data_IF_890081293498
#
_entry.id   IF_890081293498
#
_cell.length_a   1.000
_cell.length_b   1.000
_cell.length_c   1.000
_cell.angle_alpha   90.00
_cell.angle_beta   90.00
_cell.angle_gamma   90.00
#
_symmetry.space_group_name_H-M   'P 1'
#
loop_
_entity.id
_entity.type
_entity.pdbx_description
1 polymer ?
#
# COMPACT_ATOMS: atom_id res chain seq x y z
N UNK A 1 17.92 9.67 -21.95
CA UNK A 1 18.22 9.29 -21.20
C UNK A 1 19.18 7.76 -21.49
N UNK A 2 19.76 6.68 -21.36
CA UNK A 2 20.39 6.09 -22.06
C UNK A 2 19.64 4.65 -20.78
N UNK A 3 19.00 3.70 -21.23
CA UNK A 3 18.02 3.10 -20.56
C UNK A 3 19.00 1.49 -20.04
N UNK A 4 19.09 1.45 -18.79
CA UNK A 4 19.61 0.37 -18.11
C UNK A 4 19.48 -1.05 -18.89
N UNK A 5 18.58 -1.09 -19.07
CA UNK A 5 17.94 -2.46 -19.62
C UNK A 5 18.89 -2.80 -21.08
N UNK A 6 18.91 -1.75 -21.88
CA UNK A 6 19.97 -1.10 -23.05
C UNK A 6 21.36 -1.74 -23.02
N UNK A 7 21.97 -1.21 -22.50
CA UNK A 7 23.46 -1.18 -21.83
C UNK A 7 23.47 -2.84 -21.11
N UNK A 8 22.72 -3.15 -20.30
CA UNK A 8 22.77 -4.94 -20.37
C UNK A 8 23.00 -5.78 -21.16
N UNK A 9 21.94 -5.52 -22.21
CA UNK A 9 21.93 -6.43 -23.68
C UNK A 9 23.65 -6.09 -24.91
N UNK A 10 23.58 -5.02 -24.50
CA UNK A 10 24.95 -4.63 -24.78
C UNK A 10 25.98 -5.44 -24.37
N UNK A 11 26.26 -5.67 -22.93
CA UNK A 11 27.03 -6.39 -22.26
C UNK A 11 27.03 -7.59 -21.97
N UNK A 12 26.14 -8.75 -22.38
CA UNK A 12 25.39 -9.80 -22.56
C UNK A 12 24.49 -9.78 -23.48
N UNK A 13 24.89 -10.06 -24.90
CA UNK A 13 23.91 -10.33 -25.56
C UNK A 13 23.07 -11.72 -25.62
N UNK A 14 23.13 -12.85 -24.76
CA UNK A 14 22.44 -14.22 -24.26
C UNK A 14 21.49 -13.33 -23.57
N UNK A 15 21.12 -12.17 -23.18
CA UNK A 15 19.46 -11.53 -22.74
C UNK A 15 18.59 -11.26 -23.94
N UNK A 16 18.91 -11.36 -25.20
CA UNK A 16 17.89 -11.28 -26.17
C UNK A 16 16.83 -12.75 -26.29
N UNK A 17 18.10 -13.87 -26.61
CA UNK A 17 17.16 -15.05 -26.94
C UNK A 17 16.72 -15.59 -25.62
N UNK A 18 17.32 -15.22 -24.36
CA UNK A 18 16.15 -16.01 -22.94
C UNK A 18 15.16 -14.57 -22.67
N UNK A 19 15.29 -13.74 -23.08
CA UNK A 19 13.78 -12.94 -23.44
C UNK A 19 12.92 -13.88 -24.40
N UNK A 20 13.18 -13.62 -25.55
CA UNK A 20 12.56 -14.40 -26.56
C UNK A 20 11.89 -15.88 -26.51
N UNK A 21 13.28 -16.37 -25.40
CA UNK A 21 12.38 -17.94 -24.99
C UNK A 21 11.68 -17.50 -24.40
N UNK A 22 10.90 -16.14 -22.97
CA UNK A 22 9.86 -16.28 -22.54
C UNK A 22 8.48 -15.60 -23.34
N UNK A 23 8.74 -15.20 -24.68
CA UNK A 23 7.37 -15.20 -25.10
C UNK A 23 7.82 -13.49 -25.91
N UNK A 24 8.88 -12.98 -25.70
CA UNK A 24 8.80 -11.53 -26.05
C UNK A 24 9.43 -11.42 -27.58
N UNK A 25 8.82 -10.45 -27.71
CA UNK A 25 9.14 -10.40 -29.46
C UNK A 25 10.41 -9.42 -29.55
N UNK A 26 10.74 -9.59 -30.74
CA UNK A 26 12.51 -8.66 -30.74
C UNK A 26 12.20 -7.27 -31.07
N UNK A 27 10.98 -6.38 -31.17
CA UNK A 27 10.50 -4.98 -31.12
C UNK A 27 10.41 -4.81 -29.68
N UNK A 28 9.90 -5.91 -28.69
CA UNK A 28 9.56 -5.55 -27.50
C UNK A 28 11.13 -5.27 -26.58
N UNK A 29 12.34 -5.71 -27.29
CA UNK A 29 13.80 -5.96 -26.17
C UNK A 29 14.22 -4.37 -26.41
N UNK A 30 14.11 -3.57 -27.77
CA UNK A 30 14.18 -2.43 -27.97
C UNK A 30 13.23 -1.30 -26.92
N UNK A 31 12.45 -1.82 -26.06
CA UNK A 31 11.33 -0.75 -25.37
C UNK A 31 12.34 -0.23 -23.67
N UNK A 32 11.43 0.61 -22.62
CA UNK A 32 11.90 0.56 -21.86
C UNK A 32 11.30 -0.81 -21.55
N UNK A 33 12.09 -1.64 -20.24
CA UNK A 33 11.57 -2.88 -19.65
C UNK A 33 11.39 -2.28 -18.29
N UNK A 34 10.14 -2.75 -17.65
CA UNK A 34 9.05 -2.25 -16.65
C UNK A 34 9.01 -3.32 -15.78
N UNK A 35 9.34 -3.60 -14.43
CA UNK A 35 8.93 -4.39 -13.39
C UNK A 35 7.75 -4.09 -13.42
N UNK A 36 6.54 -5.33 -13.00
CA UNK A 36 5.46 -4.86 -12.09
C UNK A 36 5.40 -6.59 -11.25
N UNK A 37 5.55 -5.54 -9.65
CA UNK A 37 5.99 -6.78 -8.89
C UNK A 37 4.48 -6.22 -8.20
N UNK A 38 4.27 -7.45 -7.20
CA UNK A 38 3.07 -7.60 -6.32
C UNK A 38 2.79 -8.44 -5.33
N UNK A 39 2.72 -8.37 -4.50
CA UNK A 39 2.27 -9.40 -3.36
C UNK A 39 0.62 -9.85 -3.27
N UNK A 40 0.32 -10.10 -4.50
CA UNK A 40 -0.49 -10.93 -5.01
C UNK A 40 -0.32 -12.63 -4.80
N UNK A 41 -1.52 -13.10 -3.71
CA UNK A 41 -1.52 -14.29 -3.89
C UNK A 41 -2.77 -14.98 -2.29
N UNK A 42 -3.46 -16.04 -2.59
CA UNK A 42 -4.66 -16.87 -2.08
C UNK A 42 -4.59 -16.72 -0.48
N UNK A 43 -3.56 -15.77 0.38
CA UNK A 43 -3.22 -16.07 1.45
C UNK A 43 -4.20 -15.65 2.22
N UNK A 44 -4.78 -14.44 2.01
CA UNK A 44 -5.31 -13.39 3.05
C UNK A 44 -6.42 -12.28 1.90
N UNK A 45 -7.56 -11.56 2.65
CA UNK A 45 -7.96 -10.77 1.39
C UNK A 45 -7.51 -9.44 1.33
N UNK A 46 -6.37 -9.61 1.88
CA UNK A 46 -5.58 -7.79 1.04
C UNK A 46 -4.77 -8.55 -0.01
N UNK A 47 -4.17 -9.32 -0.03
CA UNK A 47 -3.68 -9.84 -1.45
C UNK A 47 -4.58 -10.93 -2.49
N UNK A 48 -5.45 -11.20 -2.52
CA UNK A 48 -6.54 -12.37 -3.55
C UNK A 48 -6.89 -11.98 -4.48
N UNK A 49 -6.77 -10.25 -4.45
CA UNK A 49 -7.67 -9.36 -5.29
C UNK A 49 -6.55 -8.56 -6.17
N UNK A 50 -5.46 -8.91 -6.01
CA UNK A 50 -3.93 -7.74 -6.25
C UNK A 50 -3.58 -8.07 -7.95
N UNK A 51 -4.20 -9.38 -8.43
CA UNK A 51 -3.63 -10.07 -9.64
C UNK A 51 -4.18 -8.90 -10.93
N UNK A 52 -5.58 -8.51 -10.82
CA UNK A 52 -6.56 -8.17 -11.22
C UNK A 52 -5.40 -6.64 -11.88
N UNK A 53 -5.14 -5.95 -10.55
CA UNK A 53 -4.22 -4.55 -11.29
C UNK A 53 -2.92 -4.74 -11.30
N UNK A 54 -2.22 -6.18 -11.33
CA UNK A 54 -1.38 -6.52 -12.32
C UNK A 54 -1.81 -6.28 -13.30
N UNK A 55 -2.49 -7.17 -14.06
CA UNK A 55 -3.02 -7.29 -15.18
C UNK A 55 -3.13 -5.71 -15.82
N UNK A 56 -3.87 -4.82 -15.30
CA UNK A 56 -3.77 -3.06 -15.72
C UNK A 56 -2.84 -2.79 -16.08
N UNK A 57 -1.80 -2.78 -15.00
CA UNK A 57 -0.41 -1.94 -14.96
C UNK A 57 0.09 -2.86 -16.21
N UNK A 58 0.62 -4.53 -16.54
CA UNK A 58 0.76 -4.80 -17.52
C UNK A 58 0.21 -4.05 -18.97
N UNK A 59 -0.89 -4.30 -18.79
CA UNK A 59 -1.49 -3.50 -20.10
C UNK A 59 -1.37 -2.33 -20.37
N UNK A 60 -1.02 -1.06 -19.16
CA UNK A 60 -0.54 0.13 -19.24
C UNK A 60 0.50 0.47 -19.83
N UNK A 61 1.76 -0.47 -18.93
CA UNK A 61 3.21 -0.02 -19.58
C UNK A 61 2.87 -0.47 -21.13
N UNK A 62 2.73 -1.45 -21.74
CA UNK A 62 2.69 -1.91 -22.77
C UNK A 62 1.90 -1.39 -23.40
N UNK A 63 1.44 -0.44 -23.30
CA UNK A 63 -0.08 -0.04 -24.60
C UNK A 63 1.00 1.84 -24.63
N UNK A 64 1.43 2.05 -23.29
CA UNK A 64 2.44 3.40 -23.11
C UNK A 64 4.23 3.12 -23.86
N UNK A 65 4.52 1.92 -24.49
CA UNK A 65 5.37 1.92 -24.95
C UNK A 65 6.76 1.28 -24.14
N UNK A 66 6.02 0.79 -23.07
CA UNK A 66 7.22 -0.14 -22.75
C UNK A 66 7.01 -1.60 -22.70
N UNK A 67 7.77 -2.17 -22.32
CA UNK A 67 7.55 -4.15 -22.11
C UNK A 67 7.70 -3.98 -20.83
N UNK A 68 6.32 -4.97 -20.11
CA UNK A 68 6.36 -5.32 -19.10
C UNK A 68 6.71 -6.61 -18.24
N UNK A 69 7.32 -7.13 -17.17
CA UNK A 69 7.28 -7.78 -16.55
C UNK A 69 6.79 -8.67 -15.40
N UNK A 70 5.63 -9.59 -14.88
CA UNK A 70 5.43 -9.97 -13.76
C UNK A 70 6.22 -10.50 -13.29
N UNK A 71 6.44 -10.31 -11.73
CA UNK A 71 7.10 -10.80 -10.47
C UNK A 71 6.29 -10.62 -9.22
N UNK A 72 5.93 -11.54 -8.25
CA UNK A 72 5.52 -11.76 -6.97
C UNK A 72 6.42 -12.67 -5.87
N UNK A 73 6.52 -11.13 -4.81
CA UNK A 73 6.36 -11.82 -3.64
C UNK A 73 5.44 -12.58 -3.04
N UNK A 74 5.49 -13.50 -1.50
CA UNK A 74 4.64 -13.02 -0.81
C UNK A 74 4.31 -12.59 -0.22
N UNK A 75 2.78 -12.56 0.59
CA UNK A 75 2.45 -11.88 1.70
C UNK A 75 1.95 -12.68 2.70
N UNK A 76 1.73 -12.16 3.81
CA UNK A 76 1.37 -12.44 5.19
C UNK A 76 0.27 -11.49 5.83
N UNK A 77 -0.85 -12.32 6.50
CA UNK A 77 -1.40 -11.30 7.19
C UNK A 77 -1.26 -11.67 8.40
N UNK A 78 -1.06 -10.27 9.15
CA UNK A 78 -1.03 -10.31 10.52
C UNK A 78 -1.81 -10.61 11.33
N UNK A 79 -3.29 -10.27 10.97
CA UNK A 79 -4.54 -10.47 11.53
C UNK A 79 -5.06 -12.11 11.79
N UNK A 80 -4.28 -12.73 10.82
CA UNK A 80 -4.35 -14.43 10.92
C UNK A 80 -3.22 -14.94 11.78
N UNK A 81 -1.92 -14.31 11.44
CA UNK A 81 -1.12 -14.84 12.55
C UNK A 81 -1.09 -13.94 13.62
N UNK A 82 -2.02 -13.75 14.60
CA UNK A 82 -2.13 -12.91 15.54
C UNK A 82 -2.61 -14.58 16.83
N UNK A 83 -2.70 -14.21 18.03
CA UNK A 83 -3.05 -14.81 18.80
C UNK A 83 -1.99 -16.40 18.62
N UNK A 84 -1.31 -16.63 17.97
CA UNK A 84 0.29 -17.56 17.76
C UNK A 84 1.63 -17.21 17.24
N UNK A 85 2.77 -18.07 17.74
CA UNK A 85 3.62 -17.92 17.35
C UNK A 85 4.06 -17.35 16.08
N UNK A 86 2.95 -17.32 15.26
CA UNK A 86 3.24 -17.17 13.41
C UNK A 86 3.19 -15.52 13.41
N UNK A 87 2.85 -14.94 14.25
CA UNK A 87 3.14 -13.26 14.48
C UNK A 87 4.72 -12.85 14.41
N UNK A 88 5.59 -13.88 15.12
CA UNK A 88 6.76 -13.31 14.91
C UNK A 88 7.41 -13.56 13.65
N UNK A 89 6.81 -14.04 12.84
CA UNK A 89 7.26 -13.58 11.05
C UNK A 89 7.09 -12.34 10.90
N UNK A 90 6.24 -11.96 11.06
CA UNK A 90 5.73 -10.49 10.56
C UNK A 90 6.79 -9.78 10.03
N UNK A 91 7.75 -9.23 11.11
CA UNK A 91 8.98 -8.45 10.21
C UNK A 91 10.00 -8.68 9.84
N UNK A 92 10.11 -10.27 10.11
CA UNK A 92 11.24 -11.04 9.29
C UNK A 92 10.76 -11.12 7.94
N UNK A 93 9.67 -11.41 7.75
CA UNK A 93 8.94 -11.43 6.17
C UNK A 93 8.91 -10.39 5.95
N UNK A 94 8.73 -8.93 6.05
CA UNK A 94 9.05 -7.87 5.38
C UNK A 94 10.58 -7.24 4.86
N UNK A 95 11.41 -7.77 5.57
CA UNK A 95 12.46 -7.84 5.22
C UNK A 95 13.06 -8.91 3.97
N UNK A 96 12.14 -10.22 3.87
CA UNK A 96 12.41 -11.01 2.97
C UNK A 96 11.71 -10.74 1.67
N UNK A 97 10.53 -10.01 1.42
CA UNK A 97 9.99 -8.92 0.60
C UNK A 97 11.17 -8.25 0.33
N UNK A 98 11.65 -7.43 1.01
CA UNK A 98 12.57 -6.23 0.51
C UNK A 98 13.96 -7.02 -0.29
N UNK A 99 14.69 -8.04 0.42
CA UNK A 99 15.42 -8.90 -0.42
C UNK A 99 15.35 -9.68 -1.34
N UNK A 100 14.18 -10.22 -1.56
CA UNK A 100 13.71 -10.99 -2.79
C UNK A 100 13.58 -9.68 -4.29
N UNK A 101 12.83 -8.41 -3.69
CA UNK A 101 12.19 -7.61 -4.76
C UNK A 101 13.92 -6.71 -5.25
N UNK A 102 14.86 -6.33 -4.49
CA UNK A 102 15.88 -5.87 -4.42
C UNK A 102 16.59 -6.95 -5.83
N UNK A 103 16.86 -7.91 -5.12
CA UNK A 103 17.67 -9.49 -5.40
C UNK A 103 17.36 -9.24 -7.00
N UNK A 104 15.83 -9.22 -7.17
CA UNK A 104 15.26 -9.58 -8.71
C UNK A 104 15.18 -8.40 -9.75
N UNK A 105 15.47 -7.56 -9.26
CA UNK A 105 15.03 -6.04 -10.09
C UNK A 105 16.61 -5.77 -10.26
N UNK A 106 17.85 -5.99 -9.37
CA UNK A 106 19.12 -5.84 -10.13
C UNK A 106 19.94 -7.18 -11.01
N UNK A 107 19.07 -8.14 -10.76
CA UNK A 107 19.35 -9.27 -11.45
C UNK A 107 19.32 -9.32 -12.71
N UNK A 108 18.14 -8.64 -13.02
CA UNK A 108 17.22 -8.76 -14.43
C UNK A 108 17.38 -7.12 -15.10
N UNK A 109 17.56 -6.19 -14.57
CA UNK A 109 17.96 -4.76 -14.39
C UNK A 109 16.67 -4.36 -15.41
N UNK A 110 15.62 -3.62 -15.11
CA UNK A 110 14.79 -2.66 -15.31
C UNK A 110 14.77 -1.33 -15.08
N UNK A 111 14.24 -0.74 -16.41
CA UNK A 111 14.18 0.75 -16.33
C UNK A 111 13.34 1.67 -15.53
N UNK A 112 12.18 0.93 -14.67
CA UNK A 112 11.45 1.23 -14.06
C UNK A 112 10.45 0.18 -13.22
N UNK A 113 9.63 0.62 -12.19
CA UNK A 113 9.32 -0.35 -11.38
C UNK A 113 7.30 -0.04 -10.97
N UNK A 114 6.44 -1.11 -11.03
CA UNK A 114 5.47 -1.00 -10.25
C UNK A 114 5.42 -1.47 -9.37
N UNK A 115 4.91 -0.99 -8.08
CA UNK A 115 4.89 -2.03 -6.84
C UNK A 115 3.60 -1.98 -6.15
N UNK A 116 3.13 -3.43 -6.50
CA UNK A 116 1.59 -3.41 -5.94
C UNK A 116 1.28 -4.29 -4.63
N UNK A 117 0.95 -3.59 -3.69
CA UNK A 117 0.70 -3.91 -2.03
C UNK A 117 -0.24 -3.64 -1.33
N UNK A 118 -0.78 -4.01 -0.27
CA UNK A 118 -2.61 -4.13 0.18
C UNK A 118 -1.78 -3.92 1.45
N UNK A 119 -1.23 -4.84 2.42
CA UNK A 119 -1.46 -5.31 3.71
C UNK A 119 0.19 -4.25 4.35
N UNK A 120 -0.28 -5.05 5.94
CA UNK A 120 0.76 -4.44 7.10
C UNK A 120 1.97 -4.37 6.68
N UNK A 121 2.97 -5.33 5.96
CA UNK A 121 3.91 -5.55 5.72
C UNK A 121 4.14 -5.18 4.38
N UNK A 122 3.70 -5.60 3.59
CA UNK A 122 3.94 -5.38 2.08
C UNK A 122 4.31 -4.11 1.55
N UNK A 123 2.65 -3.12 2.10
CA UNK A 123 3.36 -2.00 1.81
C UNK A 123 4.51 -1.23 2.17
N UNK A 124 4.98 -1.72 3.53
CA UNK A 124 6.54 -0.90 3.61
C UNK A 124 7.34 -1.68 3.20
N UNK A 125 7.58 -3.03 2.54
CA UNK A 125 8.73 -3.79 2.08
C UNK A 125 8.42 -3.14 0.66
N UNK A 126 7.63 -2.33 -0.03
CA UNK A 126 8.00 -2.36 -1.52
C UNK A 126 8.30 -0.72 -1.15
N UNK A 127 8.07 0.16 -0.28
CA UNK A 127 8.43 1.82 -0.13
C UNK A 127 10.12 1.39 0.13
N UNK A 128 10.39 0.11 1.09
CA UNK A 128 11.93 0.21 1.63
C UNK A 128 12.34 -0.31 0.24
N UNK A 129 12.04 -1.32 -0.98
CA UNK A 129 12.79 -1.79 -1.86
C UNK A 129 12.30 -0.44 -3.01
N UNK A 130 11.87 0.24 -2.69
CA UNK A 130 11.89 1.53 -3.63
C UNK A 130 12.90 2.08 -3.30
N UNK A 131 13.12 2.20 -2.21
CA UNK A 131 14.36 2.85 -1.14
C UNK A 131 15.86 2.71 -1.93
N UNK A 132 16.02 1.11 -1.88
CA UNK A 132 17.14 0.49 -2.18
C UNK A 132 17.50 0.20 -3.70
N UNK A 133 16.52 1.14 -4.52
CA UNK A 133 15.87 0.41 -5.88
C UNK A 133 16.04 2.59 -6.69
N UNK A 134 16.22 3.39 -5.48
CA UNK A 134 15.92 4.96 -5.57
C UNK A 134 16.28 5.67 -7.30
N UNK A 135 17.14 4.91 -7.74
CA UNK A 135 17.67 5.34 -8.97
C UNK A 135 16.79 4.69 -9.82
N UNK A 136 16.49 4.45 -9.65
CA UNK A 136 15.02 4.07 -10.88
C UNK A 136 13.56 4.84 -10.91
N UNK A 137 12.83 5.03 -12.08
CA UNK A 137 11.64 5.42 -11.88
C UNK A 137 10.77 4.45 -10.89
N UNK A 138 9.39 4.77 -10.36
CA UNK A 138 8.58 3.54 -9.14
C UNK A 138 7.47 4.52 -8.72
N UNK A 139 6.40 3.62 -9.04
CA UNK A 139 5.33 4.07 -8.53
C UNK A 139 4.99 2.40 -8.08
N UNK A 140 3.67 3.39 -6.74
CA UNK A 140 3.18 2.43 -6.07
C UNK A 140 1.85 2.42 -6.41
N UNK A 141 1.14 0.92 -6.56
CA UNK A 141 -0.53 1.30 -6.49
C UNK A 141 -0.57 0.31 -5.26
N UNK A 142 -1.52 0.69 -4.66
CA UNK A 142 -2.65 -0.24 -3.33
C UNK A 142 -3.55 -1.17 -3.31
N UNK A 143 -3.90 -1.86 -2.94
CA UNK A 143 -5.21 -3.20 -2.93
C UNK A 143 -5.79 -2.37 -2.66
N UNK A 144 -6.43 -1.23 -2.02
CA UNK A 144 -7.30 -0.41 -0.91
C UNK A 144 -7.67 -1.28 -0.19
N UNK A 145 -9.26 -0.83 0.21
CA UNK A 145 -9.86 -1.12 1.57
C UNK A 145 -11.07 -1.86 1.22
N UNK A 146 -11.61 -2.79 2.45
CA UNK A 146 -12.43 -3.78 2.44
C UNK A 146 -13.80 -3.02 2.98
N UNK A 147 -14.56 -3.18 2.20
CA UNK A 147 -15.68 -2.65 2.90
C UNK A 147 -16.23 -2.92 4.05
N UNK A 148 -16.91 -1.61 5.07
CA UNK A 148 -17.80 -2.54 6.40
C UNK A 148 -19.17 -3.03 5.26
N UNK A 149 -19.62 -3.98 6.55
CA UNK A 149 -20.79 -4.72 6.74
C UNK A 149 -21.66 -3.97 6.84
N UNK A 150 -23.25 -3.75 6.40
CA UNK A 150 -24.19 -2.81 6.95
C UNK A 150 -25.03 -3.93 7.66
N UNK A 151 -25.35 -4.13 9.11
CA UNK A 151 -25.81 -4.90 10.04
C UNK A 151 -27.46 -4.67 10.00
N UNK A 152 -28.54 -5.74 9.51
CA UNK A 152 -29.44 -5.70 9.65
C UNK A 152 -30.46 -5.63 11.48
N UNK A 153 -31.35 -5.13 11.25
CA UNK A 153 -31.96 -4.13 12.62
C UNK A 153 -31.46 -5.27 13.72
N UNK A 154 -32.17 -6.55 13.70
CA UNK A 154 -31.88 -7.53 14.64
C UNK A 154 -30.57 -7.96 15.20
N UNK A 155 -29.43 -7.40 14.58
CA UNK A 155 -28.15 -7.89 14.84
C UNK A 155 -27.61 -6.64 15.37
N UNK A 156 -28.14 -5.45 15.35
CA UNK A 156 -27.26 -4.28 15.42
C UNK A 156 -27.35 -4.10 17.17
N UNK A 157 -26.48 -4.08 18.00
CA UNK A 157 -26.12 -3.74 19.57
C UNK A 157 -25.86 -2.67 19.74
N UNK A 158 -26.16 -2.06 20.38
CA UNK A 158 -25.73 -0.84 21.19
C UNK A 158 -24.35 -1.00 21.89
N UNK A 159 -23.36 -0.18 21.07
CA UNK A 159 -22.50 -0.09 21.69
C UNK A 159 -22.18 1.14 21.99
N UNK A 160 -21.77 1.77 23.33
CA UNK A 160 -21.85 2.87 24.07
C UNK A 160 -20.56 3.65 23.75
N UNK A 161 -19.54 3.04 23.20
CA UNK A 161 -18.24 3.50 22.60
C UNK A 161 -17.96 3.37 21.62
N UNK A 162 -19.10 3.46 20.64
CA UNK A 162 -19.50 3.51 19.13
C UNK A 162 -20.95 4.34 18.51
N UNK A 163 -20.77 5.44 17.83
CA UNK A 163 -21.80 6.04 17.66
C UNK A 163 -22.39 5.57 16.62
N UNK A 164 -21.65 4.56 15.82
CA UNK A 164 -22.68 4.31 14.30
C UNK A 164 -22.14 2.13 14.40
N UNK A 165 -23.52 2.04 15.03
CA UNK A 165 -23.79 0.23 15.94
C UNK A 165 -24.25 -0.26 14.04
N UNK A 166 -24.50 0.34 13.42
CA UNK A 166 -25.29 -0.70 12.46
C UNK A 166 -24.42 -0.68 10.94
N UNK A 167 -22.57 -0.21 11.56
CA UNK A 167 -21.32 -0.89 10.37
C UNK A 167 -20.85 -1.67 11.22
N UNK A 168 -20.78 -2.92 10.84
CA UNK A 168 -19.58 -3.88 11.04
C UNK A 168 -18.15 -4.15 10.45
N UNK A 169 -17.20 -3.89 11.11
CA UNK A 169 -15.81 -4.32 10.51
C UNK A 169 -15.01 -5.34 11.47
N UNK A 170 -14.16 -5.64 10.83
CA UNK A 170 -13.11 -7.00 11.74
C UNK A 170 -12.64 -6.58 12.83
N UNK A 171 -12.23 -5.78 13.27
CA UNK A 171 -11.59 -5.22 14.43
C UNK A 171 -12.83 -5.34 15.86
N UNK A 172 -14.17 -5.54 15.33
CA UNK A 172 -15.26 -5.27 16.34
C UNK A 172 -15.04 -6.98 16.94
N UNK A 173 -15.18 -8.11 16.50
CA UNK A 173 -14.65 -9.17 16.57
C UNK A 173 -14.33 -9.53 17.65
N UNK A 174 -12.76 -9.42 18.18
CA UNK A 174 -12.82 -9.43 19.15
C UNK A 174 -13.63 -8.66 20.62
N UNK A 175 -14.10 -7.83 20.53
CA UNK A 175 -15.24 -7.67 21.30
C UNK A 175 -16.42 -7.85 21.38
N UNK A 176 -17.06 -8.74 20.58
CA UNK A 176 -18.19 -9.55 19.85
C UNK A 176 -17.84 -10.81 20.79
N UNK A 177 -16.56 -11.00 20.45
CA UNK A 177 -16.19 -12.74 21.27
C UNK A 177 -16.62 -12.54 22.89
N UNK A 178 -16.04 -11.24 23.52
CA UNK A 178 -15.99 -10.94 24.80
C UNK A 178 -17.41 -10.89 25.44
N UNK A 179 -18.15 -10.42 24.63
CA UNK A 179 -19.40 -10.39 24.85
C UNK A 179 -20.27 -11.70 25.01
N UNK A 180 -19.73 -12.40 23.94
CA UNK A 180 -20.62 -14.32 23.95
C UNK A 180 -20.00 -14.64 24.70
N UNK A 181 -18.78 -15.00 25.47
CA UNK A 181 -18.16 -15.33 26.68
C UNK A 181 -18.79 -15.01 27.83
N UNK A 182 -19.52 -13.33 27.95
CA UNK A 182 -20.05 -12.88 28.94
C UNK A 182 -21.38 -12.97 28.95
N UNK A 183 -21.68 -13.51 27.85
CA UNK A 183 -23.58 -13.55 27.98
C UNK A 183 -24.10 -12.49 27.11
N UNK A 184 -24.02 -11.50 27.02
CA UNK A 184 -24.10 -10.36 26.42
C UNK A 184 -24.61 -10.07 24.85
N UNK A 185 -24.33 -11.22 24.01
CA UNK A 185 -24.93 -11.78 23.07
C UNK A 185 -25.06 -12.88 22.98
N UNK A 186 -25.64 -14.01 21.78
CA UNK A 186 -25.66 -15.36 21.90
C UNK A 186 -24.84 -15.64 20.71
N UNK A 187 -24.33 -16.62 21.24
CA UNK A 187 -23.41 -17.63 19.71
C UNK A 187 -23.91 -17.52 18.65
N UNK A 188 -25.43 -17.34 18.23
CA UNK A 188 -25.63 -17.12 16.52
C UNK A 188 -25.50 -15.99 16.37
N UNK A 189 -25.48 -15.04 16.89
CA UNK A 189 -25.24 -13.62 16.93
C UNK A 189 -23.67 -13.54 16.54
N UNK A 190 -22.67 -13.76 17.53
CA UNK A 190 -21.28 -13.91 17.11
C UNK A 190 -20.86 -14.70 15.58
N UNK A 191 -21.26 -15.68 15.71
CA UNK A 191 -21.34 -16.64 14.13
C UNK A 191 -21.85 -15.50 13.14
N UNK A 192 -22.92 -14.97 13.31
CA UNK A 192 -23.42 -14.21 11.99
C UNK A 192 -22.54 -12.94 11.83
N UNK A 193 -21.76 -11.79 12.82
CA UNK A 193 -20.86 -10.94 12.96
C UNK A 193 -19.40 -11.91 12.23
N UNK A 194 -18.79 -13.09 13.07
CA UNK A 194 -17.53 -13.69 11.72
C UNK A 194 -17.97 -14.13 10.61
N UNK A 195 -18.82 -14.16 10.20
CA UNK A 195 -19.73 -14.69 8.97
C UNK A 195 -19.62 -13.33 7.93
N UNK A 196 -19.50 -12.36 8.19
CA UNK A 196 -20.05 -10.56 7.61
C UNK A 196 -18.83 -10.00 8.23
N UNK A 197 -17.99 -9.90 8.82
CA UNK A 197 -17.18 -8.89 9.63
C UNK A 197 -15.61 -8.87 7.94
N UNK A 198 -15.96 -9.52 7.16
CA UNK A 198 -14.58 -9.14 5.87
C UNK A 198 -15.58 -9.26 4.78
N UNK A 199 -16.76 -8.78 4.32
CA UNK A 199 -17.68 -8.58 2.93
C UNK A 199 -16.83 -8.37 1.82
N UNK A 200 -15.79 -8.31 1.81
CA UNK A 200 -14.89 -7.85 0.57
C UNK A 200 -13.70 -8.41 0.44
N UNK A 201 -12.77 -8.51 -0.52
CA UNK A 201 -11.24 -7.99 -0.72
C UNK A 201 -10.85 -6.75 0.26
N UNK A 202 -9.27 -6.67 -0.09
CA UNK A 202 -8.79 -5.18 0.42
C UNK A 202 -8.20 -5.44 1.85
N UNK A 203 -7.88 -4.55 2.27
CA UNK A 203 -6.77 -4.21 3.45
C UNK A 203 -7.92 -4.08 4.94
N UNK A 204 -7.61 -3.99 6.20
CA UNK A 204 -8.80 -4.17 7.03
C UNK A 204 -9.09 -2.37 6.96
N UNK A 205 -11.04 -2.53 7.55
CA UNK A 205 -11.84 -1.54 7.19
C UNK A 205 -11.58 -0.31 8.37
N UNK A 206 -10.82 -0.36 9.12
CA UNK A 206 -10.11 0.65 9.67
C UNK A 206 -8.62 0.45 9.70
N UNK A 207 -8.26 2.09 10.32
CA UNK A 207 -6.91 2.49 10.60
C UNK A 207 -5.51 1.79 10.79
N UNK A 208 -5.45 0.71 10.79
CA UNK A 208 -4.83 -0.27 11.11
C UNK A 208 -3.42 0.43 10.89
N UNK A 209 -2.15 -0.74 10.48
CA UNK A 209 -0.82 -0.61 9.11
C UNK A 209 -1.19 -0.56 8.09
N UNK A 210 -2.42 -1.38 7.64
CA UNK A 210 -2.20 -1.16 6.11
C UNK A 210 -2.66 -0.15 5.81
N UNK A 211 -3.85 0.55 5.95
CA UNK A 211 -4.73 1.61 5.95
C UNK A 211 -3.22 2.97 5.98
N UNK A 212 -3.07 3.03 7.11
CA UNK A 212 -1.81 4.04 7.36
C UNK A 212 -0.78 3.70 6.28
N UNK A 213 0.00 3.24 5.96
CA UNK A 213 0.80 2.80 5.33
C UNK A 213 0.35 2.75 3.30
N UNK A 214 -0.43 2.60 3.26
CA UNK A 214 -1.15 2.84 2.08
C UNK A 214 -1.37 4.70 1.84
N UNK A 215 -1.83 5.57 2.98
CA UNK A 215 -1.96 6.56 2.86
C UNK A 215 -0.40 7.15 3.35
N UNK A 216 0.50 6.67 3.73
CA UNK A 216 2.11 7.02 3.68
C UNK A 216 2.36 7.11 2.20
N UNK A 217 2.32 5.94 1.79
CA UNK A 217 2.96 5.63 0.08
C UNK A 217 2.22 7.04 -0.68
N UNK A 218 1.12 7.44 -0.36
CA UNK A 218 0.89 8.50 -1.30
C UNK A 218 1.13 10.00 -0.52
N UNK A 219 1.02 9.90 0.29
CA UNK A 219 2.06 11.19 0.94
C UNK A 219 3.52 11.39 0.80
N UNK A 220 3.92 10.53 0.70
CA UNK A 220 5.39 10.23 0.16
C UNK A 220 5.52 10.55 -1.64
N UNK A 221 4.40 11.13 -2.48
CA UNK A 221 4.33 11.20 -3.24
C UNK A 221 4.96 9.54 -4.37
N UNK A 222 4.74 9.13 -3.83
CA UNK A 222 4.75 7.58 -4.45
C UNK A 222 3.61 7.11 -5.25
N UNK A 223 2.44 7.83 -4.86
CA UNK A 223 1.51 7.17 -5.57
C UNK A 223 0.43 8.11 -6.45
N UNK A 224 -0.34 7.94 -7.11
CA UNK A 224 -1.44 8.89 -8.18
C UNK A 224 -2.18 9.80 -6.49
N UNK A 225 -2.50 10.80 -6.42
CA UNK A 225 -3.16 11.74 -5.77
C UNK A 225 -4.82 11.25 -5.52
N UNK A 226 -5.17 10.64 -4.55
CA UNK A 226 -6.35 10.15 -4.26
C UNK A 226 -6.63 9.09 -4.08
N UNK A 227 -5.86 8.02 -4.42
CA UNK A 227 -6.31 6.45 -4.52
C UNK A 227 -5.80 5.99 -3.74
N UNK A 228 -5.60 6.60 -2.16
CA UNK A 228 -5.61 5.28 -1.00
C UNK A 228 -6.29 5.50 -0.58
N UNK A 229 -6.95 4.02 -0.22
CA UNK A 229 -8.11 3.88 0.86
C UNK A 229 -9.14 4.04 -0.46
N UNK A 230 -9.26 3.51 -1.58
CA UNK A 230 -10.25 3.65 -2.62
C UNK A 230 -10.78 1.85 -1.71
N UNK A 231 -12.09 2.01 -1.90
CA UNK A 231 -12.97 0.71 -1.57
C UNK A 231 -12.17 -0.68 -2.69
N UNK A 232 -11.61 -1.83 -2.23
CA UNK A 232 -10.87 -2.94 -3.31
C UNK A 232 -12.01 -3.21 -3.74
N UNK A 233 -12.89 -3.26 -4.39
CA UNK A 233 -14.47 -3.58 -5.05
C UNK A 233 -14.71 -2.35 -5.79
N UNK A 234 -14.46 -1.35 -5.87
CA UNK A 234 -14.09 0.31 -7.10
C UNK A 234 -13.72 -0.19 -8.10
N UNK A 235 -14.33 -0.09 -8.99
CA UNK A 235 -14.10 -0.55 -10.77
C UNK A 235 -12.84 0.94 -10.53
N UNK A 236 -12.87 2.33 -10.21
CA UNK A 236 -11.75 3.13 -10.45
C UNK A 236 -10.75 2.68 -10.12
N UNK A 237 -10.52 1.35 -8.84
CA UNK A 237 -9.08 0.97 -8.43
C UNK A 237 -8.73 0.73 -9.85
N UNK A 238 -9.03 -0.36 -10.46
CA UNK A 238 -8.67 -0.83 -11.77
C UNK A 238 -7.95 0.34 -12.61
N UNK A 239 -8.83 1.51 -12.85
CA UNK A 239 -8.52 2.72 -13.57
C UNK A 239 -7.61 3.24 -13.05
N UNK A 240 -7.04 3.15 -11.66
CA UNK A 240 -6.18 4.43 -10.92
C UNK A 240 -4.97 2.94 -11.37
N UNK A 241 -4.84 2.35 -11.48
CA UNK A 241 -3.90 1.08 -11.58
C UNK A 241 -2.80 1.01 -13.11
N UNK A 242 -4.28 1.28 -14.01
CA UNK A 242 -3.73 1.27 -15.09
C UNK A 242 -3.24 2.85 -15.52
N UNK A 243 -3.80 3.75 -15.11
CA UNK A 243 -3.21 5.64 -15.16
C UNK A 243 -2.48 5.83 -14.46
N UNK A 244 -1.74 4.89 -13.20
CA UNK A 244 -0.53 4.48 -12.33
C UNK A 244 0.46 3.89 -13.72
N UNK A 245 0.36 3.23 -14.38
CA UNK A 245 1.50 2.74 -15.33
C UNK A 245 1.33 3.78 -16.39
N UNK A 246 0.88 4.16 -17.05
CA UNK A 246 0.97 5.41 -17.65
C UNK A 246 1.33 6.37 -17.38
N UNK A 247 1.31 6.63 -15.77
CA UNK A 247 2.48 7.84 -15.17
C UNK A 247 3.72 7.09 -15.11
N UNK A 248 3.85 5.92 -14.90
CA UNK A 248 5.49 5.34 -14.61
C UNK A 248 6.04 5.66 -15.96
N UNK A 249 5.68 5.38 -16.82
CA UNK A 249 5.96 5.45 -18.53
C UNK A 249 6.22 6.77 -18.80
N UNK A 250 5.49 7.83 -18.11
CA UNK A 250 6.02 9.21 -18.44
C UNK A 250 7.29 9.67 -17.49
N UNK A 251 7.22 8.78 -16.11
CA UNK A 251 8.61 9.41 -15.54
C UNK A 251 9.47 8.66 -16.15
N UNK A 252 9.07 7.22 -16.62
CA UNK A 252 11.04 6.51 -17.27
C UNK A 252 11.42 7.94 -18.21
N UNK A 253 10.28 8.44 -19.40
CA UNK A 253 10.82 9.18 -20.27
C UNK A 253 11.44 10.47 -20.19
N UNK A 254 11.26 11.02 -18.49
CA UNK A 254 11.80 12.52 -18.41
C UNK A 254 12.94 11.73 -17.69
N UNK A 255 13.27 10.88 -16.88
CA UNK A 255 14.33 10.12 -16.44
C UNK A 255 13.90 10.69 -15.00
N UNK A 256 12.64 10.93 -14.24
CA UNK A 256 12.31 11.17 -13.02
C UNK A 256 12.38 9.83 -12.18
N UNK A 257 13.40 9.48 -11.30
CA UNK A 257 13.75 8.76 -10.28
C UNK A 257 12.74 8.67 -8.70
N UNK A 258 12.69 7.71 -8.19
CA UNK A 258 12.40 7.77 -6.83
C UNK A 258 13.06 8.66 -5.65
N UNK A 259 14.23 8.87 -6.32
CA UNK A 259 14.96 9.47 -5.07
C UNK A 259 14.98 10.90 -5.45
N UNK A 260 14.28 11.53 -7.01
CA UNK A 260 14.05 12.99 -6.99
C UNK A 260 12.57 13.33 -6.39
N UNK A 261 11.83 12.18 -6.03
CA UNK A 261 10.43 12.10 -5.42
C UNK A 261 10.74 12.19 -4.54
N UNK A 262 11.33 11.06 -3.93
CA UNK A 262 11.11 11.06 -1.96
C UNK A 262 12.66 12.28 -1.40
N UNK A 263 11.95 12.73 -0.55
CA UNK A 263 13.10 13.68 -0.34
C UNK A 263 12.92 13.89 1.46
N UNK A 264 13.73 14.29 2.23
CA UNK A 264 13.19 14.58 3.49
C UNK A 264 12.27 15.70 3.91
N UNK A 265 12.02 15.83 3.20
CA UNK A 265 10.76 17.32 3.35
C UNK A 265 9.47 16.40 2.71
N UNK A 266 9.55 15.53 1.85
CA UNK A 266 8.43 14.03 1.82
C UNK A 266 8.17 13.75 2.82
N UNK A 267 9.29 13.14 3.48
CA UNK A 267 9.16 12.62 5.11
C UNK A 267 8.28 13.16 5.99
N UNK A 268 8.57 14.35 6.75
CA UNK A 268 8.22 15.50 7.50
C UNK A 268 6.33 15.91 6.69
N UNK A 269 6.10 15.73 5.54
CA UNK A 269 4.37 16.15 4.92
C UNK A 269 4.02 14.17 5.65
N UNK A 270 4.94 13.36 4.98
CA UNK A 270 4.26 12.40 5.36
C UNK A 270 3.82 12.06 7.20
N UNK A 271 4.81 12.43 8.01
CA UNK A 271 4.84 12.33 9.29
C UNK A 271 3.37 13.14 9.64
N UNK A 272 3.43 14.67 9.32
CA UNK A 272 2.43 15.53 9.50
C UNK A 272 1.08 14.97 9.19
N UNK A 273 0.97 13.91 7.66
CA UNK A 273 -0.22 13.59 7.43
C UNK A 273 -0.72 12.31 8.66
N UNK A 274 0.54 11.36 9.39
CA UNK A 274 0.68 10.63 10.20
C UNK A 274 -0.55 11.25 11.37
N UNK A 275 0.19 12.37 11.61
CA UNK A 275 -0.28 13.20 12.89
C UNK A 275 -1.91 13.06 12.85
N UNK A 276 -1.95 14.00 11.65
CA UNK A 276 -3.18 14.21 11.32
C UNK A 276 -4.66 13.25 11.07
N UNK A 277 -3.89 12.21 10.63
CA UNK A 277 -5.20 10.81 10.67
C UNK A 277 -5.12 9.96 11.90
N UNK A 278 -4.03 10.50 12.63
CA UNK A 278 -3.95 9.75 14.24
C UNK A 278 -4.11 8.25 13.39
N UNK A 279 -2.83 7.91 12.69
CA UNK A 279 -2.29 6.68 12.15
C UNK A 279 -1.66 6.08 12.88
N UNK A 280 -1.74 4.36 12.93
CA UNK A 280 -0.40 3.52 13.28
C UNK A 280 -0.04 3.61 13.66
N UNK A 281 0.89 3.51 15.37
CA UNK A 281 1.99 4.02 15.53
C UNK A 281 3.30 2.47 14.83
N UNK A 282 3.02 1.58 14.11
CA UNK A 282 3.88 0.90 13.51
C UNK A 282 4.44 1.62 12.53
N UNK A 283 3.92 2.98 11.86
CA UNK A 283 4.44 3.75 11.54
C UNK A 283 6.05 4.80 11.60
N UNK A 284 5.61 4.56 12.96
CA UNK A 284 6.85 5.23 14.17
C UNK A 284 7.95 4.12 13.41
N UNK A 285 7.95 3.04 13.37
CA UNK A 285 8.87 2.04 12.81
C UNK A 285 9.26 2.38 11.50
N UNK A 286 8.27 1.55 10.49
CA UNK A 286 8.43 1.56 9.17
C UNK A 286 8.85 3.00 8.66
N UNK A 287 8.43 4.54 8.82
CA UNK A 287 8.70 5.30 8.23
C UNK A 287 10.49 5.71 8.30
N UNK A 288 10.62 5.65 9.35
CA UNK A 288 12.38 5.12 9.84
C UNK A 288 13.17 4.52 9.10
N UNK A 289 12.63 2.87 8.92
CA UNK A 289 13.35 2.14 7.88
C UNK A 289 12.86 2.43 6.54
N UNK A 290 12.13 2.83 5.92
CA UNK A 290 11.88 3.27 4.74
C UNK A 290 12.98 4.20 4.11
N UNK A 291 13.14 5.51 5.36
CA UNK A 291 13.87 6.79 5.06
C UNK A 291 15.40 6.19 5.08
N UNK A 292 15.45 5.20 5.94
CA UNK A 292 17.27 4.46 6.05
C UNK A 292 17.39 4.30 4.32
N UNK A 293 16.57 3.58 3.55
CA UNK A 293 16.75 2.85 1.96
C UNK A 293 16.71 4.32 1.34
N UNK A 294 16.48 5.24 1.55
CA UNK A 294 16.54 6.54 1.06
C UNK A 294 17.99 7.23 0.86
N UNK A 295 18.69 6.76 2.47
CA UNK A 295 20.03 7.55 2.91
C UNK A 295 19.45 8.85 3.95
N UNK A 296 18.22 8.75 4.25
CA UNK A 296 17.42 10.27 4.90
C UNK A 296 17.28 9.45 6.59
N UNK A 297 17.73 10.07 7.26
CA UNK A 297 17.93 9.60 8.89
C UNK A 297 16.77 10.43 9.41
N UNK A 298 15.64 9.53 9.75
CA UNK A 298 14.65 9.94 11.08
C UNK A 298 14.29 9.45 11.88
N UNK A 299 14.49 10.47 13.23
CA UNK A 299 14.64 9.92 14.30
C UNK A 299 12.91 9.77 15.25
N UNK A 300 13.16 8.88 16.41
CA UNK A 300 11.70 9.23 17.14
C UNK A 300 11.32 10.73 17.81
N UNK A 301 12.36 11.60 17.61
CA UNK A 301 12.45 13.16 18.30
C UNK A 301 11.76 13.81 17.16
N UNK A 302 12.27 13.22 15.78
CA UNK A 302 11.32 13.69 14.91
C UNK A 302 9.90 13.84 14.91
N UNK A 303 9.42 12.77 14.83
CA UNK A 303 7.87 12.30 15.31
C UNK A 303 7.25 13.25 16.44
N UNK A 304 7.88 13.02 17.98
CA UNK A 304 7.35 14.07 18.99
C UNK A 304 7.26 15.15 18.64
N UNK A 305 8.42 16.14 18.02
CA UNK A 305 8.18 17.21 17.93
C UNK A 305 7.27 17.42 16.50
N UNK A 306 7.58 16.96 15.76
CA UNK A 306 6.22 17.15 14.85
C UNK A 306 4.86 17.08 15.06
N UNK A 307 4.61 15.68 15.58
CA UNK A 307 3.16 15.39 15.78
C UNK A 307 2.73 16.24 17.30
N UNK A 308 3.38 16.92 17.98
CA UNK A 308 2.99 17.98 19.09
C UNK A 308 2.57 19.34 18.26
N UNK A 309 2.83 19.45 17.13
CA UNK A 309 2.51 20.77 16.33
C UNK A 309 1.08 20.08 15.74
N UNK A 310 0.87 19.13 15.33
CA UNK A 310 -0.53 18.82 14.42
C UNK A 310 -1.29 18.60 15.48
N UNK A 311 -2.84 18.48 14.37
CA UNK A 311 -3.98 18.53 14.68
C UNK A 311 -4.72 17.13 14.41
N UNK A 312 -5.10 16.43 15.43
CA UNK A 312 -6.16 15.08 14.71
C UNK A 312 -7.63 15.75 14.33
N UNK A 313 -7.86 15.30 12.84
CA UNK A 313 -8.77 15.34 11.91
C UNK A 313 -10.03 14.42 11.80
N UNK A 314 -9.64 13.06 12.13
CA UNK A 314 -10.19 12.13 11.91
C UNK A 314 -10.88 11.31 12.76
N UNK A 315 -12.30 11.08 12.47
CA UNK A 315 -13.65 10.20 13.20
C UNK A 315 -13.14 8.45 12.73
N UNK A 316 -12.39 7.92 12.43
CA UNK A 316 -11.99 6.62 11.73
C UNK A 316 -11.66 5.43 12.67
N UNK A 317 -12.48 4.57 12.64
CA UNK A 317 -12.10 3.37 13.62
C UNK A 317 -10.77 2.63 13.45
N UNK A 318 -9.82 2.02 14.30
CA UNK A 318 -10.72 1.97 15.96
C UNK A 318 -11.26 3.05 16.81
N UNK A 319 -10.46 4.33 16.95
CA UNK A 319 -10.13 5.01 17.72
C UNK A 319 -11.59 6.11 17.40
N UNK A 320 -12.24 6.33 15.88
CA UNK A 320 -13.60 6.89 16.05
C UNK A 320 -14.54 6.05 15.77
N UNK A 321 -15.45 6.62 14.60
CA UNK A 321 -16.90 5.97 14.51
C UNK A 321 -16.99 5.17 13.07
N UNK A 322 -16.02 6.06 12.38
CA UNK A 322 -16.41 5.69 10.82
C UNK A 322 -15.13 4.21 10.22
N UNK A 323 -15.56 3.53 10.01
CA UNK A 323 -14.70 2.52 8.38
C UNK A 323 -13.95 3.37 7.88
N UNK A 324 -12.66 2.33 7.62
CA UNK A 324 -11.70 3.29 6.62
C UNK A 324 -11.82 3.72 5.21
N UNK A 325 -12.95 2.86 4.75
CA UNK A 325 -13.46 3.38 3.20
C UNK A 325 -13.97 5.02 3.28
N UNK A 326 -14.82 5.16 4.38
CA UNK A 326 -15.16 6.28 4.60
C UNK A 326 -13.96 7.74 4.63
N UNK A 327 -13.03 6.92 5.13
CA UNK A 327 -11.51 8.59 4.31
C UNK A 327 -11.39 8.69 2.67
N UNK A 328 -12.05 7.76 1.92
CA UNK A 328 -11.28 8.17 0.82
C UNK A 328 -13.05 8.88 0.28
N UNK A 329 -14.06 8.59 0.63
CA UNK A 329 -15.66 9.46 0.71
C UNK A 329 -15.32 10.71 0.50
N UNK A 330 -14.62 10.51 1.98
CA UNK A 330 -14.31 12.19 2.38
C UNK A 330 -13.23 13.25 1.98
N UNK A 331 -12.66 12.80 0.91
CA UNK A 331 -11.53 13.02 -0.32
C UNK A 331 -10.34 12.53 0.08
N UNK A 332 -9.84 12.10 0.81
CA UNK A 332 -8.81 10.90 1.12
C UNK A 332 -7.12 11.98 1.51
N UNK A 333 -6.36 11.81 1.32
CA UNK A 333 -4.76 11.80 1.01
C UNK A 333 -5.07 13.62 0.85
N UNK A 334 -5.38 13.48 -0.56
CA UNK A 334 -5.82 15.21 -0.87
C UNK A 334 -5.96 16.02 0.23
N UNK A 335 -7.65 15.60 0.45
CA UNK A 335 -7.88 16.49 1.02
C UNK A 335 -7.70 16.71 3.08
N UNK A 336 -7.02 15.75 3.48
CA UNK A 336 -6.12 15.90 4.84
C UNK A 336 -4.95 17.09 4.30
N UNK A 337 -4.35 16.52 3.17
CA UNK A 337 -3.25 17.44 2.82
C UNK A 337 -3.85 19.28 2.98
N UNK A 338 -4.66 19.15 2.44
CA UNK A 338 -5.26 20.71 1.77
C UNK A 338 -5.31 21.57 3.70
N UNK A 339 -6.14 19.98 4.68
CA UNK A 339 -6.87 21.28 6.05
C UNK A 339 -5.05 21.13 6.95
N UNK A 340 -4.30 20.69 6.74
CA UNK A 340 -2.88 21.16 7.15
C UNK A 340 -1.85 21.48 6.61
N UNK A 341 -2.68 22.37 5.17
CA UNK A 341 -1.75 23.04 3.86
C UNK A 341 -0.26 23.71 5.19
N UNK A 342 -0.76 24.82 5.66
CA UNK A 342 0.03 25.57 6.59
C UNK A 342 1.25 25.04 6.96
N UNK A 343 1.40 23.37 7.38
CA UNK A 343 1.88 22.87 7.88
C UNK A 343 2.97 22.00 6.95
N UNK A 344 2.92 22.00 5.91
CA UNK A 344 3.64 21.25 4.92
C UNK A 344 4.31 21.70 3.86
N UNK A 345 5.46 20.98 3.39
CA UNK A 345 6.46 21.51 2.57
C UNK A 345 6.05 21.67 1.33
N UNK A 346 5.60 22.58 0.43
CA UNK A 346 4.67 22.85 -0.53
C UNK A 346 5.66 22.72 -1.59
N UNK A 347 7.14 22.80 -1.69
CA UNK A 347 8.20 22.86 -2.23
C UNK A 347 8.57 21.16 -2.93
N UNK A 348 8.20 20.48 -2.73
CA UNK A 348 8.15 18.85 -3.03
C UNK A 348 7.58 18.09 -4.37
N UNK A 349 7.85 17.63 -4.69
CA UNK A 349 7.06 16.38 -5.96
C UNK A 349 5.82 15.81 -5.22
#
# INVERSE_FOLDING_TARGET
MELRSQEVRTLAPENDPLKMGMGWKIDDLAKPQIMVESTYGDSHPGSAHLNQFVEEAVRAVNENGGKAARYFATDMCDGIAQGHDGINYSLPHREAIVNLVEAQTNASVYDGGMFIASCDKSVPAMLMSIGRLKEMSAIVVTGGVMEAHTLPKEYVVNDPACAINELLTLEQIGKFDAWEKTGVIPNSQLDYYKHNACPSCGACSFMGTASTMQIMAEALGLMLPGTALMPATAPELKQAAYDAGKQLMELVKKGITAKDIVTRKSFENAIMVHAAISGSTNATMHLPAIAHEFGIEIDADTFDRMHRGAHYLLNIRPSGDWPAQYFYYAGGVPRVMEEIKSMLHLDVM
#
